data_IF_471321378699
#
_entry.id   IF_471321378699
#
_cell.length_a   1.000
_cell.length_b   1.000
_cell.length_c   1.000
_cell.angle_alpha   90.00
_cell.angle_beta   90.00
_cell.angle_gamma   90.00
#
_symmetry.space_group_name_H-M   'P 1'
#
loop_
_entity.id
_entity.type
_entity.pdbx_description
1 polymer ?
#
# COMPACT_ATOMS: atom_id res chain seq x y z
N UNK A 1 9.00 4.88 17.03
CA UNK A 1 9.87 6.02 17.49
C UNK A 1 9.24 7.21 18.21
N UNK A 2 9.45 7.82 19.00
CA UNK A 2 8.61 8.86 19.83
C UNK A 2 7.72 9.93 19.01
N UNK A 3 9.10 10.84 18.29
CA UNK A 3 8.93 11.61 17.60
C UNK A 3 9.62 11.51 15.70
N UNK A 4 9.07 12.42 15.04
CA UNK A 4 9.66 12.37 13.72
C UNK A 4 9.19 11.35 12.71
N UNK A 5 10.68 11.30 11.47
CA UNK A 5 10.83 10.10 10.55
C UNK A 5 11.42 8.93 11.20
N UNK A 6 10.72 7.87 11.06
CA UNK A 6 11.38 6.41 11.49
C UNK A 6 12.30 6.36 10.45
N UNK A 7 13.25 5.39 10.23
CA UNK A 7 13.92 4.49 8.82
C UNK A 7 12.94 4.73 7.82
N UNK A 8 11.81 3.87 7.39
CA UNK A 8 10.94 3.63 6.65
C UNK A 8 10.57 4.88 5.99
N UNK A 9 10.37 5.65 6.77
CA UNK A 9 9.82 7.12 6.38
C UNK A 9 10.77 8.08 5.32
N UNK A 10 11.85 8.18 5.98
CA UNK A 10 13.40 9.16 5.05
C UNK A 10 13.36 7.45 3.90
N UNK A 11 13.44 6.88 3.78
CA UNK A 11 13.43 5.95 2.50
C UNK A 11 12.63 6.25 1.75
N UNK A 12 11.22 6.40 1.91
CA UNK A 12 10.47 6.57 1.19
C UNK A 12 10.50 7.93 0.63
N UNK A 13 10.97 8.83 1.14
CA UNK A 13 11.29 10.30 0.57
C UNK A 13 12.06 10.56 -0.17
N UNK A 14 13.34 9.37 0.09
CA UNK A 14 14.38 9.41 -0.68
C UNK A 14 14.19 8.72 -2.11
N UNK A 15 13.54 7.48 -2.25
CA UNK A 15 13.34 6.63 -3.58
C UNK A 15 11.72 7.49 -4.15
N UNK A 16 11.10 7.68 -3.28
CA UNK A 16 9.61 8.09 -3.70
C UNK A 16 9.30 9.38 -3.87
N UNK A 17 10.14 10.21 -2.87
CA UNK A 17 10.30 11.95 -3.45
C UNK A 17 9.54 12.47 -4.51
N UNK A 18 10.63 11.97 -5.88
CA UNK A 18 10.57 12.24 -7.13
C UNK A 18 8.93 11.98 -8.10
N UNK A 19 8.70 10.88 -7.30
CA UNK A 19 7.18 10.90 -7.62
C UNK A 19 6.06 11.85 -6.89
N UNK A 20 6.10 12.18 -6.04
CA UNK A 20 5.40 13.14 -4.60
C UNK A 20 4.99 11.78 -4.11
N UNK A 21 5.26 10.50 -3.85
CA UNK A 21 5.20 9.34 -3.21
C UNK A 21 5.84 9.25 -1.91
N UNK A 22 6.19 9.99 -1.03
CA UNK A 22 6.93 10.27 -0.05
C UNK A 22 5.80 10.05 1.20
N UNK A 23 5.91 9.07 2.30
CA UNK A 23 4.98 8.76 3.22
C UNK A 23 5.00 9.90 4.38
N UNK A 24 3.70 10.31 5.26
CA UNK A 24 4.40 10.75 6.46
C UNK A 24 4.45 9.96 7.61
N UNK A 25 5.56 10.96 8.65
CA UNK A 25 5.94 10.35 9.75
C UNK A 25 5.17 9.79 10.23
N UNK A 26 5.05 8.12 10.30
CA UNK A 26 4.34 7.35 11.85
C UNK A 26 5.61 7.51 12.91
N UNK A 27 4.68 8.05 13.97
CA UNK A 27 5.52 7.67 15.16
C UNK A 27 4.46 7.79 16.11
N UNK A 28 5.01 7.56 17.45
CA UNK A 28 4.16 7.56 18.31
C UNK A 28 2.94 8.64 19.16
N UNK A 29 3.75 9.98 18.76
CA UNK A 29 2.79 11.27 19.10
C UNK A 29 1.67 11.19 18.01
N UNK A 30 1.09 10.13 16.86
CA UNK A 30 0.16 10.60 16.33
C UNK A 30 -1.05 9.93 16.94
N UNK A 31 -2.27 10.38 16.62
CA UNK A 31 -3.20 10.18 17.74
C UNK A 31 -4.11 8.69 16.92
N UNK A 32 -3.51 8.42 16.03
CA UNK A 32 -3.81 6.89 16.00
C UNK A 32 -2.60 6.08 16.02
N UNK A 33 -1.60 6.26 16.79
CA UNK A 33 -0.56 5.19 16.84
C UNK A 33 -0.92 4.54 18.02
N UNK A 34 -1.26 4.84 19.07
CA UNK A 34 -1.65 3.78 20.19
C UNK A 34 -3.04 2.77 19.39
N UNK A 35 -4.10 3.16 18.68
CA UNK A 35 -4.73 1.96 18.11
C UNK A 35 -3.98 1.23 16.94
N UNK A 36 -3.21 1.67 16.04
CA UNK A 36 -2.32 0.90 14.85
C UNK A 36 -1.52 -0.17 15.93
N UNK A 37 -0.82 0.47 16.90
CA UNK A 37 0.47 -0.63 17.51
C UNK A 37 0.01 -1.79 18.12
N UNK A 38 -1.80 -1.29 19.10
CA UNK A 38 -2.36 -2.55 19.84
C UNK A 38 -3.08 -3.33 18.20
N UNK A 39 -2.65 -3.14 17.59
CA UNK A 39 -3.54 -3.93 16.00
C UNK A 39 -2.64 -4.85 15.92
N UNK A 40 -1.42 -4.11 15.56
CA UNK A 40 -0.35 -5.23 15.16
C UNK A 40 -0.02 -6.21 16.53
N UNK A 41 0.18 -5.58 17.75
CA UNK A 41 0.37 -6.72 18.83
C UNK A 41 -0.97 -7.82 18.63
N UNK A 42 -1.82 -7.32 18.51
CA UNK A 42 -3.24 -8.29 18.64
C UNK A 42 -3.21 -8.87 17.80
N UNK A 43 -2.42 -9.02 16.29
CA UNK A 43 -1.83 -9.75 14.96
C UNK A 43 -0.57 -10.77 15.58
N UNK A 44 0.09 -10.07 16.04
CA UNK A 44 1.35 -11.60 16.52
C UNK A 44 0.74 -12.18 17.70
N UNK A 45 -0.48 -11.77 18.75
CA UNK A 45 -0.65 -12.96 19.72
C UNK A 45 -1.60 -14.08 18.73
N UNK A 46 -2.17 -13.28 17.53
CA UNK A 46 -2.67 -14.35 16.98
C UNK A 46 -2.08 -15.11 15.87
N UNK A 47 -0.32 -15.34 16.37
CA UNK A 47 0.82 -15.92 15.12
C UNK A 47 0.94 -14.96 14.37
N UNK A 48 0.71 -13.92 14.00
CA UNK A 48 0.88 -13.14 12.45
C UNK A 48 2.42 -12.91 12.84
N UNK A 49 3.00 -12.63 12.14
CA UNK A 49 4.64 -12.19 12.74
C UNK A 49 5.07 -11.43 11.48
N UNK A 50 5.39 -10.34 11.84
CA UNK A 50 5.83 -9.18 11.24
C UNK A 50 7.19 -9.71 10.37
N UNK A 51 7.43 -9.89 9.00
CA UNK A 51 8.36 -10.41 8.30
C UNK A 51 8.84 -9.55 7.29
N UNK A 52 10.03 -8.33 7.45
CA UNK A 52 10.32 -7.79 6.45
C UNK A 52 11.17 -9.13 5.43
N UNK A 53 11.04 -9.70 5.61
CA UNK A 53 12.03 -11.13 4.88
C UNK A 53 10.91 -12.28 5.04
N UNK A 54 10.96 -13.10 3.64
CA UNK A 54 10.80 -14.58 4.01
C UNK A 54 10.97 -15.12 2.59
N UNK A 55 11.08 -16.47 2.74
CA UNK A 55 11.12 -17.19 1.57
C UNK A 55 10.21 -17.31 0.72
N UNK A 56 10.15 -17.15 -0.18
CA UNK A 56 8.85 -17.10 -1.46
C UNK A 56 8.00 -17.85 -1.15
N UNK A 57 6.56 -18.11 -1.44
CA UNK A 57 5.85 -18.73 -1.20
C UNK A 57 5.58 -19.76 0.06
N UNK A 58 6.30 -19.58 1.12
CA UNK A 58 6.09 -20.26 2.24
C UNK A 58 5.32 -20.22 2.65
N UNK A 59 4.14 -20.86 3.31
CA UNK A 59 3.09 -20.76 3.91
C UNK A 59 3.52 -20.42 5.58
N UNK A 60 2.57 -18.99 5.93
CA UNK A 60 3.00 -18.49 7.40
C UNK A 60 1.28 -17.60 7.71
N UNK A 61 1.73 -17.43 8.66
CA UNK A 61 0.97 -15.74 9.02
C UNK A 61 2.00 -14.72 9.11
N UNK A 62 1.57 -13.98 8.32
CA UNK A 62 2.49 -12.90 8.79
C UNK A 62 1.99 -11.59 8.16
N UNK A 63 2.23 -10.66 8.81
CA UNK A 63 1.91 -9.23 8.72
C UNK A 63 3.11 -8.26 8.34
N UNK A 64 2.90 -7.04 7.27
CA UNK A 64 3.72 -6.25 6.84
C UNK A 64 3.07 -4.72 6.69
N UNK A 65 3.80 -3.96 6.66
CA UNK A 65 3.02 -2.45 6.30
C UNK A 65 3.12 -1.90 4.90
N UNK A 66 2.40 -1.63 4.39
CA UNK A 66 2.20 -1.30 2.92
C UNK A 66 1.68 0.42 3.20
N UNK A 67 2.59 1.20 2.43
CA UNK A 67 1.60 2.51 1.42
C UNK A 67 1.51 2.68 0.75
N UNK A 68 0.55 2.91 0.45
CA UNK A 68 -0.19 2.25 -1.05
C UNK A 68 0.26 3.41 -2.35
N UNK A 69 0.72 4.74 -1.90
CA UNK A 69 1.33 5.38 -2.84
C UNK A 69 2.48 5.09 -3.98
N UNK A 70 3.69 4.77 -2.96
CA UNK A 70 4.12 3.48 -3.83
C UNK A 70 4.21 2.62 -4.68
N UNK A 71 3.61 1.77 -3.91
CA UNK A 71 2.93 0.87 -4.79
C UNK A 71 2.34 1.28 -5.49
N UNK A 72 1.46 1.70 -6.23
CA UNK A 72 0.65 2.35 -7.34
C UNK A 72 1.37 2.68 -8.48
N UNK A 73 2.70 4.02 -7.86
CA UNK A 73 3.90 3.99 -8.70
C UNK A 73 4.36 3.55 -8.86
N UNK A 74 4.90 1.93 -8.55
CA UNK A 74 5.58 1.36 -9.26
C UNK A 74 5.05 -0.27 -9.88
N UNK A 75 3.82 -0.36 -9.62
CA UNK A 75 2.91 -1.24 -10.21
C UNK A 75 2.59 -0.79 -11.60
N UNK A 76 1.78 0.57 -11.59
CA UNK A 76 1.46 1.26 -12.63
C UNK A 76 2.12 1.92 -13.47
N UNK A 77 3.65 1.98 -13.27
CA UNK A 77 4.67 3.02 -13.79
C UNK A 77 4.14 4.70 -13.94
N UNK A 78 3.72 4.88 -13.05
CA UNK A 78 3.55 6.24 -13.05
C UNK A 78 4.69 6.93 -12.65
N UNK A 79 4.79 8.45 -13.08
CA UNK A 79 5.62 9.74 -13.35
C UNK A 79 5.52 10.19 -12.07
N UNK A 80 4.22 9.89 -11.45
CA UNK A 80 3.54 10.75 -10.17
C UNK A 80 2.23 10.04 -9.69
N UNK A 81 1.94 10.37 -8.05
CA UNK A 81 1.47 9.88 -7.66
C UNK A 81 -0.33 10.25 -7.77
N UNK A 82 -1.38 9.16 -8.16
CA UNK A 82 -2.49 10.23 -8.02
C UNK A 82 -3.61 10.80 -7.11
N UNK A 83 -4.36 12.09 -7.52
CA UNK A 83 -4.16 12.62 -6.54
C UNK A 83 -5.78 12.46 -5.62
N UNK A 84 -5.90 11.07 -5.73
CA UNK A 84 -7.41 11.09 -5.25
C UNK A 84 -7.88 11.14 -3.49
N UNK A 85 -6.71 11.63 -2.35
CA UNK A 85 -6.92 11.75 -1.59
C UNK A 85 -7.34 13.17 -1.00
N UNK A 86 -7.31 14.02 -1.57
CA UNK A 86 -7.28 15.80 -1.33
C UNK A 86 -7.84 16.61 -2.73
N UNK A 87 -8.30 17.60 -2.35
CA UNK A 87 -9.27 18.64 -3.36
C UNK A 87 -10.54 18.35 -3.56
N UNK A 88 -11.22 18.57 -4.43
CA UNK A 88 -12.31 19.18 -5.15
C UNK A 88 -13.04 17.48 -5.07
N UNK A 89 -14.28 17.36 -5.10
CA UNK A 89 -14.97 16.33 -5.38
C UNK A 89 -14.99 15.61 -6.60
N UNK A 90 -14.89 16.86 -7.81
CA UNK A 90 -14.72 16.14 -9.23
C UNK A 90 -13.18 15.79 -9.55
N UNK A 91 -11.77 16.23 -9.01
CA UNK A 91 -10.39 16.01 -9.06
C UNK A 91 -10.39 14.80 -8.39
N UNK A 92 -10.95 14.46 -7.04
CA UNK A 92 -10.59 13.53 -6.98
C UNK A 92 -11.15 11.99 -7.10
N UNK A 93 -12.51 12.63 -7.76
CA UNK A 93 -13.06 11.95 -8.69
C UNK A 93 -12.51 10.82 -10.13
N UNK A 94 -12.33 11.69 -10.85
CA UNK A 94 -11.13 11.60 -12.06
C UNK A 94 -10.02 10.79 -11.46
N UNK A 95 -9.41 11.28 -10.71
CA UNK A 95 -7.84 10.23 -10.10
C UNK A 95 -8.25 9.02 -9.48
N UNK A 96 -9.34 8.57 -8.92
CA UNK A 96 -9.47 7.50 -8.24
C UNK A 96 -10.81 6.17 -9.32
N UNK A 97 -11.27 7.08 -10.52
CA UNK A 97 -11.39 6.71 -11.46
C UNK A 97 -10.53 5.95 -12.65
N UNK A 98 -8.99 6.73 -12.35
CA UNK A 98 -7.88 6.37 -12.74
C UNK A 98 -7.44 5.35 -12.30
N UNK A 99 -7.09 5.40 -11.11
CA UNK A 99 -7.03 4.01 -10.10
C UNK A 99 -7.92 2.75 -10.52
N UNK A 100 -9.07 2.61 -10.50
CA UNK A 100 -9.63 1.27 -10.65
C UNK A 100 -9.53 1.32 -12.20
N UNK A 101 -9.29 2.20 -13.01
CA UNK A 101 -9.04 1.59 -14.58
C UNK A 101 -7.40 0.48 -13.99
N UNK A 102 -6.67 1.55 -13.76
CA UNK A 102 -4.80 0.87 -13.72
C UNK A 102 -5.47 -0.66 -13.03
N UNK A 103 -6.28 -0.52 -12.12
CA UNK A 103 -6.31 -2.06 -10.83
C UNK A 103 -6.99 -3.43 -12.10
N UNK A 104 -8.12 -3.06 -13.14
CA UNK A 104 -8.53 -3.58 -13.77
C UNK A 104 -7.89 -3.93 -14.94
N UNK A 105 -6.83 -3.08 -15.50
CA UNK A 105 -6.26 -3.22 -16.65
C UNK A 105 -5.22 -3.99 -16.37
N UNK A 106 -4.09 -3.51 -15.28
CA UNK A 106 -2.52 -3.84 -15.30
C UNK A 106 -2.73 -4.84 -14.01
N UNK A 107 -3.63 -5.14 -12.97
CA UNK A 107 -3.12 -5.65 -12.08
C UNK A 107 -3.77 -7.31 -12.55
N UNK A 108 -4.47 -7.97 -13.42
CA UNK A 108 -4.82 -9.26 -14.10
C UNK A 108 -3.98 -9.86 -14.68
N UNK A 109 -2.87 -8.75 -15.54
CA UNK A 109 -1.44 -9.12 -16.52
C UNK A 109 -0.16 -9.23 -15.63
N UNK A 110 -0.54 -8.55 -14.21
CA UNK A 110 0.70 -9.44 -13.66
C UNK A 110 0.85 -10.55 -12.93
N UNK A 111 2.15 -11.03 -12.68
CA UNK A 111 2.16 -11.95 -11.19
C UNK A 111 2.74 -11.74 -10.40
N UNK A 112 1.92 -11.88 -9.10
CA UNK A 112 0.50 -12.90 -9.31
C UNK A 112 -0.45 -11.89 -10.12
N UNK A 113 -1.71 -12.92 -10.38
CA UNK A 113 -2.51 -12.03 -11.19
C UNK A 113 -4.03 -11.38 -10.53
N UNK A 114 -4.11 -10.74 -10.57
CA UNK A 114 -5.22 -10.52 -9.95
C UNK A 114 -6.54 -10.68 -10.43
N UNK A 115 -7.36 -12.13 -10.03
CA UNK A 115 -8.81 -12.17 -10.27
C UNK A 115 -9.86 -11.72 -10.44
N UNK A 116 -10.62 -10.58 -10.91
CA UNK A 116 -10.89 -9.78 -11.49
C UNK A 116 -12.49 -10.10 -11.33
N UNK A 117 -13.59 -10.14 -10.24
CA UNK A 117 -14.67 -10.72 -9.87
C UNK A 117 -15.59 -9.25 -9.89
N UNK A 118 -17.13 -9.82 -9.84
CA UNK A 118 -18.11 -8.44 -9.84
C UNK A 118 -17.97 -7.59 -8.57
N UNK A 119 -17.42 -7.84 -7.32
CA UNK A 119 -17.15 -7.22 -6.57
C UNK A 119 -15.89 -5.72 -6.56
N UNK A 120 -14.73 -6.49 -7.12
CA UNK A 120 -14.04 -5.25 -8.09
C UNK A 120 -14.04 -4.39 -9.33
N UNK A 121 -15.07 -5.03 -10.30
CA UNK A 121 -15.40 -4.65 -11.07
C UNK A 121 -16.20 -3.28 -11.13
N UNK A 122 -17.15 -3.34 -9.75
CA UNK A 122 -18.31 -1.94 -9.87
C UNK A 122 -17.43 -1.26 -9.06
N UNK A 123 -17.72 -0.19 -10.08
CA UNK A 123 -17.58 1.27 -9.69
C UNK A 123 -18.75 1.86 -8.96
N UNK A 124 -19.04 2.01 -7.77
CA UNK A 124 -20.19 2.47 -7.60
C UNK A 124 -20.66 4.03 -7.61
N UNK A 125 -21.73 4.20 -7.82
CA UNK A 125 -22.26 5.77 -8.22
C UNK A 125 -21.19 7.01 -7.32
N UNK A 126 -20.44 7.85 -7.32
CA UNK A 126 -19.92 8.77 -6.93
C UNK A 126 -20.40 9.74 -7.03
N UNK A 127 -21.51 10.47 -5.94
CA UNK A 127 -22.00 11.53 -6.28
C UNK A 127 -21.97 12.55 -4.74
N UNK A 128 -21.41 12.03 -4.05
CA UNK A 128 -20.50 12.63 -2.42
C UNK A 128 -19.53 12.33 -2.17
N UNK A 129 -18.80 13.19 -0.95
CA UNK A 129 -17.48 12.83 -0.58
C UNK A 129 -17.38 11.56 0.38
N UNK A 130 -18.49 10.95 0.69
CA UNK A 130 -18.76 10.06 1.62
C UNK A 130 -18.83 8.86 0.26
N UNK A 131 -19.67 9.03 -0.55
CA UNK A 131 -19.42 7.57 -2.03
C UNK A 131 -17.99 7.48 -2.05
N UNK A 132 -17.51 8.86 -2.16
CA UNK A 132 -16.26 8.83 -3.00
C UNK A 132 -15.05 8.20 -1.46
N UNK A 133 -14.97 8.11 -0.82
CA UNK A 133 -14.82 7.79 0.32
C UNK A 133 -14.26 6.15 0.54
N UNK A 134 -15.78 5.63 0.42
CA UNK A 134 -15.98 4.54 0.27
C UNK A 134 -14.90 4.09 -0.81
N UNK A 135 -15.28 4.36 -1.43
CA UNK A 135 -14.60 3.82 -2.76
C UNK A 135 -13.16 3.50 -2.58
N UNK A 136 -12.51 4.96 -2.12
CA UNK A 136 -11.74 4.95 -1.88
C UNK A 136 -10.76 4.08 -1.07
N UNK A 137 -11.85 3.35 0.18
CA UNK A 137 -10.92 2.95 1.02
C UNK A 137 -10.73 1.41 0.78
N UNK A 138 -12.36 1.14 -0.04
CA UNK A 138 -12.15 -0.10 -1.06
C UNK A 138 -11.04 -0.10 -2.08
N UNK A 139 -10.28 0.65 -2.62
CA UNK A 139 -9.17 0.54 -3.34
C UNK A 139 -8.27 0.53 -2.98
N UNK A 140 -7.82 1.36 -1.91
CA UNK A 140 -6.81 0.96 -1.15
C UNK A 140 -6.52 0.03 -0.49
N UNK A 141 -7.44 -0.60 -0.15
CA UNK A 141 -7.48 -1.89 0.76
C UNK A 141 -7.50 -2.79 -0.22
N UNK A 142 -7.83 -2.86 -1.82
CA UNK A 142 -7.53 -3.74 -2.34
C UNK A 142 -6.02 -4.07 -3.20
N UNK A 143 -5.65 -2.24 -2.78
CA UNK A 143 -3.90 -2.42 -3.41
C UNK A 143 -3.11 -3.11 -2.06
N UNK A 144 -3.50 -2.75 -1.29
CA UNK A 144 -3.10 -3.23 0.22
C UNK A 144 -2.79 -4.85 0.17
N UNK A 145 -3.82 -5.98 0.28
CA UNK A 145 -4.12 -6.67 -0.54
C UNK A 145 -3.45 -7.26 -1.53
N UNK A 146 -3.36 -6.68 -2.28
CA UNK A 146 -2.29 -7.64 -3.70
C UNK A 146 -1.12 -7.25 -3.68
N UNK A 147 -0.35 -5.70 -2.57
CA UNK A 147 1.04 -6.09 -2.28
C UNK A 147 1.31 -6.85 -1.14
N UNK A 148 0.57 -7.41 -0.22
CA UNK A 148 0.46 -8.56 0.43
C UNK A 148 0.62 -10.25 -0.21
N UNK A 149 -0.33 -10.08 -1.03
CA UNK A 149 -0.08 -11.46 -2.25
C UNK A 149 1.36 -11.15 -2.85
N UNK A 150 1.55 -10.00 -3.82
CA UNK A 150 2.76 -9.84 -4.25
C UNK A 150 3.97 -10.67 -2.87
N UNK A 151 4.06 -9.67 -1.69
CA UNK A 151 4.79 -9.70 -1.31
C UNK A 151 5.44 -11.39 -1.06
N UNK A 152 4.30 -12.15 -0.76
CA UNK A 152 4.27 -13.54 -0.52
C UNK A 152 4.67 -14.42 -1.34
N UNK A 153 4.76 -13.88 -2.41
CA UNK A 153 4.82 -14.62 -3.99
C UNK A 153 6.46 -14.83 -4.29
N UNK A 154 6.86 -13.48 -4.23
CA UNK A 154 7.87 -12.88 -4.71
C UNK A 154 9.18 -12.92 -3.91
N UNK A 155 8.90 -12.67 -2.60
CA UNK A 155 9.70 -11.97 -1.67
C UNK A 155 10.57 -11.08 -1.84
N UNK A 156 11.54 -11.02 -1.45
CA UNK A 156 12.24 -9.76 -1.66
C UNK A 156 13.21 -9.58 -3.27
N UNK A 157 12.60 -10.24 -3.86
CA UNK A 157 13.25 -10.67 -5.29
C UNK A 157 12.15 -9.44 -6.31
N UNK A 158 10.88 -9.14 -5.79
CA UNK A 158 10.21 -8.31 -6.88
C UNK A 158 9.68 -7.05 -5.70
N UNK A 159 9.80 -7.17 -4.56
CA UNK A 159 9.61 -6.30 -3.50
C UNK A 159 10.69 -5.26 -2.79
N UNK A 160 10.64 -4.13 -2.65
CA UNK A 160 11.52 -3.80 -2.00
C UNK A 160 11.00 -3.30 -0.64
N UNK A 161 12.09 -3.59 0.56
CA UNK A 161 12.03 -3.46 2.06
C UNK A 161 12.70 -2.54 2.07
N UNK A 162 11.85 -1.52 3.13
CA UNK A 162 12.12 0.30 2.98
C UNK A 162 12.45 0.14 4.67
N UNK A 163 13.43 -0.66 5.47
CA UNK A 163 13.83 -0.85 6.79
C UNK A 163 14.00 -1.83 7.32
N UNK A 164 13.98 -1.92 8.59
CA UNK A 164 13.68 -3.38 9.60
C UNK A 164 13.09 -3.51 10.42
N UNK A 165 12.92 -4.52 10.94
CA UNK A 165 11.57 -5.16 11.92
C UNK A 165 12.06 -3.97 13.21
N UNK A 166 13.48 -3.26 13.34
CA UNK A 166 13.92 -2.54 14.48
C UNK A 166 13.51 -1.77 14.58
N UNK A 167 13.61 -0.83 13.45
CA UNK A 167 13.39 0.44 12.81
C UNK A 167 11.54 0.80 12.11
N UNK A 168 10.97 -0.30 12.09
CA UNK A 168 9.84 -0.48 10.94
C UNK A 168 10.26 -0.41 9.84
N UNK A 169 9.57 -1.11 8.60
CA UNK A 169 9.40 -1.22 7.82
C UNK A 169 8.37 -0.61 6.61
N UNK A 170 8.63 -0.27 5.65
CA UNK A 170 7.36 -0.13 4.52
C UNK A 170 7.77 -1.24 2.98
N UNK A 171 6.68 -1.68 2.87
CA UNK A 171 7.03 -3.26 1.78
C UNK A 171 6.35 -2.70 0.42
N UNK A 172 6.89 -2.61 -0.72
CA UNK A 172 6.87 -1.90 -2.14
C UNK A 172 7.07 -2.81 -3.65
N UNK A 173 6.08 -3.06 -3.84
CA UNK A 173 6.37 -4.11 -5.60
C UNK A 173 7.13 -3.44 -5.96
N UNK A 174 8.33 -3.94 -6.85
CA UNK A 174 9.09 -3.41 -7.93
C UNK A 174 9.36 -4.36 -8.92
N UNK A 175 8.76 -4.46 -10.17
CA UNK A 175 8.33 -4.83 -10.89
C UNK A 175 10.13 -5.31 -12.06
N UNK A 176 10.84 -4.03 -11.89
CA UNK A 176 12.16 -4.11 -12.06
C UNK A 176 13.02 -3.25 -10.91
N UNK A 177 14.16 -4.41 -10.43
CA UNK A 177 15.29 -3.89 -9.80
C UNK A 177 15.72 -3.18 -10.51
N UNK A 178 16.32 -2.20 -10.42
CA UNK A 178 17.54 -1.46 -10.85
C UNK A 178 19.02 -1.98 -10.59
#
# INVERSE_FOLDING_TARGET
NAAGMRLPDRLTHKYFGRYHAGCYPANLNRPFAERTVAFGISLETKGFAHSPTIKSQKLGRYQIEVYPHPAIVNLFKLDRILKYKKGKLADRKEELLKLHRYIMEILPTLEPALEINQLIAESPPINSMVSLKTFEDKLDGLICAYVAAHWWYWGEEKNLVMGDRSTGYIVVPCLEKA
#
